data_IF_552608524617
#
_entry.id   IF_552608524617
#
_cell.length_a   1.000
_cell.length_b   1.000
_cell.length_c   1.000
_cell.angle_alpha   90.00
_cell.angle_beta   90.00
_cell.angle_gamma   90.00
#
_symmetry.space_group_name_H-M   'P 1'
#
loop_
_entity.id
_entity.type
_entity.pdbx_description
1 polymer ?
#
# COMPACT_ATOMS: atom_id res chain seq x y z
N UNK A 1 -8.71 -19.63 -8.84
CA UNK A 1 -8.19 -17.95 -8.18
C UNK A 1 -9.26 -17.44 -7.12
N UNK A 2 -10.22 -17.41 -8.21
CA UNK A 2 -11.69 -17.51 -6.76
C UNK A 2 -12.09 -18.34 -6.43
N UNK A 3 -11.95 -19.53 -6.74
CA UNK A 3 -12.85 -20.53 -5.90
C UNK A 3 -11.38 -20.89 -4.17
N UNK A 4 -10.36 -20.56 -4.74
CA UNK A 4 -9.39 -20.40 -3.62
C UNK A 4 -9.79 -18.83 -2.85
N UNK A 5 -9.48 -17.79 -2.87
CA UNK A 5 -10.27 -16.61 -2.64
C UNK A 5 -11.51 -16.80 -1.32
N UNK A 6 -12.56 -17.93 -1.88
CA UNK A 6 -13.54 -17.93 -1.56
C UNK A 6 -13.38 -18.63 0.09
N UNK A 7 -12.52 -19.37 -0.20
CA UNK A 7 -11.96 -19.95 1.27
C UNK A 7 -11.04 -19.39 2.25
N UNK A 8 -11.06 -18.15 2.11
CA UNK A 8 -10.42 -17.35 2.81
C UNK A 8 -10.86 -15.62 3.25
N UNK A 9 -11.50 -15.97 4.41
CA UNK A 9 -12.05 -14.92 5.38
C UNK A 9 -11.62 -13.37 5.02
N UNK A 10 -12.38 -12.18 4.53
CA UNK A 10 -11.35 -11.30 4.10
C UNK A 10 -12.35 -10.21 5.59
N UNK A 11 -11.08 -9.26 6.62
CA UNK A 11 -11.64 -8.12 6.96
C UNK A 11 -11.90 -7.06 6.50
N UNK A 12 -12.67 -5.84 6.93
CA UNK A 12 -12.38 -4.70 5.93
C UNK A 12 -10.93 -4.13 6.83
N UNK A 13 -10.29 -3.46 5.71
CA UNK A 13 -9.74 -2.38 5.42
C UNK A 13 -9.32 -1.85 6.77
N UNK A 14 -8.01 -1.71 7.73
CA UNK A 14 -7.77 -0.42 8.33
C UNK A 14 -6.68 0.08 8.13
N UNK A 15 -6.29 -0.18 6.82
CA UNK A 15 -5.15 0.80 6.35
C UNK A 15 -5.61 0.85 4.96
N UNK A 16 -5.25 2.08 4.31
CA UNK A 16 -5.09 2.35 2.73
C UNK A 16 -4.62 1.19 2.09
N UNK A 17 -5.47 0.45 0.55
CA UNK A 17 -4.52 -0.38 0.02
C UNK A 17 -5.03 0.34 -1.26
N UNK A 18 -3.96 0.25 -1.96
CA UNK A 18 -4.58 0.88 -3.47
C UNK A 18 -4.27 -0.21 -4.56
N UNK A 19 -5.44 -0.18 -5.12
CA UNK A 19 -5.31 -1.52 -5.94
C UNK A 19 -4.54 -1.49 -7.68
N UNK A 20 -4.17 -2.51 -8.17
CA UNK A 20 -3.21 -2.58 -9.33
C UNK A 20 -4.39 -2.34 -10.47
N UNK A 21 -5.64 -2.48 -10.61
CA UNK A 21 -6.67 -3.07 -11.79
C UNK A 21 -7.15 -1.42 -11.51
N UNK A 22 -7.67 -0.58 -10.81
CA UNK A 22 -8.12 0.51 -10.55
C UNK A 22 -7.21 1.51 -11.03
N UNK A 23 -5.77 1.40 -9.79
CA UNK A 23 -4.79 2.69 -9.71
C UNK A 23 -5.41 3.65 -8.60
N UNK A 24 -6.83 3.33 -7.94
CA UNK A 24 -7.85 3.85 -6.68
C UNK A 24 -7.60 2.83 -5.40
N UNK A 25 -7.33 3.47 -3.80
CA UNK A 25 -7.96 2.80 -3.27
C UNK A 25 -9.30 2.03 -3.40
N UNK A 26 -8.73 0.68 -2.71
CA UNK A 26 -9.87 -0.09 -1.95
C UNK A 26 -10.99 0.71 -1.37
N UNK A 27 -12.58 0.37 -1.59
CA UNK A 27 -13.31 0.23 -0.68
C UNK A 27 -12.99 -0.82 0.50
N UNK A 28 -12.79 0.65 1.88
CA UNK A 28 -11.95 -0.22 3.06
C UNK A 28 -13.54 -1.12 3.46
N UNK A 29 -14.86 -1.01 3.42
CA UNK A 29 -15.92 -1.76 3.72
C UNK A 29 -16.30 -2.37 3.57
N UNK A 30 -15.54 -3.00 2.12
CA UNK A 30 -16.26 -3.94 0.99
C UNK A 30 -15.13 -5.09 0.90
N UNK A 31 -15.30 -6.43 1.35
CA UNK A 31 -14.30 -7.26 1.30
C UNK A 31 -14.96 -8.08 0.38
N UNK A 32 -15.86 -8.12 -0.44
CA UNK A 32 -16.19 -8.69 -1.38
C UNK A 32 -15.61 -7.93 -2.67
N UNK A 33 -15.91 -6.87 -3.01
CA UNK A 33 -15.22 -6.18 -3.44
C UNK A 33 -13.70 -5.70 -3.71
N UNK A 34 -12.89 -5.98 -2.50
CA UNK A 34 -11.18 -6.53 -2.69
C UNK A 34 -11.38 -7.63 -3.24
N UNK A 35 -11.86 -9.11 -2.75
CA UNK A 35 -12.33 -9.98 -3.29
C UNK A 35 -11.97 -9.95 -5.02
N UNK A 36 -12.97 -9.18 -5.23
CA UNK A 36 -12.92 -9.50 -6.55
C UNK A 36 -11.98 -8.72 -7.54
N UNK A 37 -11.55 -7.76 -7.19
CA UNK A 37 -10.14 -7.01 -8.05
C UNK A 37 -9.02 -7.75 -7.38
N UNK A 38 -8.96 -8.63 -6.77
CA UNK A 38 -7.86 -9.37 -6.41
C UNK A 38 -7.75 -11.03 -7.40
N UNK A 39 -8.99 -11.34 -8.32
CA UNK A 39 -9.39 -12.28 -9.08
C UNK A 39 -8.74 -11.36 -10.37
N UNK A 40 -9.12 -10.44 -11.02
CA UNK A 40 -8.99 -9.53 -11.58
C UNK A 40 -8.15 -9.50 -12.47
N UNK A 41 -7.12 -9.20 -11.40
CA UNK A 41 -5.41 -8.50 -11.76
C UNK A 41 -4.69 -9.46 -12.53
N UNK A 42 -4.94 -10.69 -11.46
CA UNK A 42 -4.71 -11.16 -12.77
C UNK A 42 -4.73 -11.52 -13.89
N UNK A 43 -5.47 -11.09 -14.73
CA UNK A 43 -5.76 -10.95 -16.13
C UNK A 43 -5.90 -9.09 -16.39
N UNK A 44 -5.40 -8.27 -15.79
CA UNK A 44 -5.83 -6.86 -15.37
C UNK A 44 -4.12 -6.10 -15.76
N UNK A 45 -3.76 -5.37 -16.60
CA UNK A 45 -2.80 -4.58 -16.91
C UNK A 45 -2.13 -4.28 -15.14
N UNK A 46 -1.34 -4.27 -14.65
CA UNK A 46 -0.41 -3.47 -13.00
C UNK A 46 -0.51 -2.15 -13.60
N UNK A 47 -1.32 -0.97 -13.10
CA UNK A 47 -1.15 0.30 -13.10
C UNK A 47 -0.49 1.29 -12.21
N UNK A 48 0.88 0.59 -12.30
CA UNK A 48 2.05 0.69 -10.95
C UNK A 48 1.91 2.52 -11.12
N UNK A 49 2.57 2.89 -12.06
CA UNK A 49 2.66 4.44 -12.72
C UNK A 49 2.05 5.76 -12.06
N UNK A 50 0.09 4.91 -12.76
CA UNK A 50 -1.21 5.56 -12.27
C UNK A 50 -1.16 5.67 -10.50
N UNK A 51 -0.95 5.01 -9.97
CA UNK A 51 -1.21 4.34 -8.55
C UNK A 51 -0.45 5.27 -7.81
N UNK A 52 1.28 5.24 -8.27
CA UNK A 52 2.13 6.08 -7.69
C UNK A 52 1.91 7.37 -7.41
N UNK A 53 1.23 7.87 -8.73
CA UNK A 53 1.17 9.17 -8.71
C UNK A 53 0.00 9.91 -8.11
N UNK A 54 -0.94 8.73 -8.32
CA UNK A 54 -2.44 9.13 -7.12
C UNK A 54 -2.14 8.74 -5.93
N UNK A 55 -1.10 8.15 -5.48
CA UNK A 55 -0.59 8.08 -4.39
C UNK A 55 -0.01 9.04 -3.45
N UNK A 56 0.36 9.99 -4.49
CA UNK A 56 1.71 11.26 -3.98
C UNK A 56 0.60 12.74 -4.07
N UNK A 57 -0.13 12.54 -5.08
CA UNK A 57 -0.59 13.51 -4.51
C UNK A 57 -1.93 13.56 -3.97
N UNK A 58 -2.35 12.49 -3.53
CA UNK A 58 -3.29 12.37 -1.83
C UNK A 58 -2.61 12.61 -0.59
N UNK A 59 -1.45 11.90 -0.82
CA UNK A 59 -0.21 12.44 0.12
C UNK A 59 -0.09 14.18 0.18
N UNK A 60 0.19 14.68 -0.89
CA UNK A 60 0.31 16.31 -1.22
C UNK A 60 -0.89 17.08 -0.76
N UNK A 61 -2.23 16.48 -0.90
CA UNK A 61 -3.04 17.30 -0.56
C UNK A 61 -3.72 17.67 0.52
N UNK A 62 -2.82 16.37 1.37
CA UNK A 62 -3.00 16.17 3.12
C UNK A 62 -1.70 17.21 3.70
N UNK A 63 -1.84 18.11 3.94
CA UNK A 63 -0.65 18.91 4.80
C UNK A 63 -0.20 18.62 5.55
N UNK A 64 -1.20 17.91 6.52
CA UNK A 64 -0.29 16.69 7.52
C UNK A 64 0.93 15.72 7.07
N UNK A 65 1.19 15.96 6.19
CA UNK A 65 1.85 14.51 5.43
C UNK A 65 2.87 14.89 4.89
N UNK A 66 3.56 16.34 4.64
CA UNK A 66 4.89 17.19 4.50
C UNK A 66 6.18 16.69 3.85
N UNK A 67 6.26 15.30 4.30
CA UNK A 67 7.46 14.50 4.48
C UNK A 67 7.03 12.94 4.71
N UNK A 68 6.49 12.48 3.92
CA UNK A 68 6.14 11.11 3.44
C UNK A 68 7.10 10.49 2.99
N UNK A 69 8.00 9.30 3.80
CA UNK A 69 9.02 8.18 3.13
C UNK A 69 8.41 7.22 2.96
N UNK A 70 8.92 6.90 2.15
CA UNK A 70 7.97 5.42 0.93
C UNK A 70 8.77 4.22 1.62
N UNK A 71 8.45 2.78 2.04
CA UNK A 71 9.24 1.77 2.78
C UNK A 71 8.90 1.04 1.61
N UNK A 72 9.92 0.53 0.81
CA UNK A 72 10.13 -0.94 0.15
C UNK A 72 10.09 -2.43 1.28
N UNK A 73 8.86 -2.57 1.45
CA UNK A 73 9.35 -4.32 2.18
C UNK A 73 9.20 -5.33 1.27
N UNK A 74 10.48 -5.20 0.47
CA UNK A 74 10.44 -6.44 -0.93
C UNK A 74 12.38 -6.46 -0.93
N UNK A 75 12.59 -7.92 -1.52
CA UNK A 75 14.11 -7.87 -1.62
C UNK A 75 14.57 -6.96 -2.67
N UNK A 76 15.55 -6.57 -2.38
CA UNK A 76 16.07 -5.47 -3.92
C UNK A 76 15.74 -4.39 -3.34
N UNK A 77 15.43 -3.47 -4.46
CA UNK A 77 15.05 -2.46 -4.57
C UNK A 77 14.74 -1.70 -5.86
N UNK A 78 13.72 -2.49 -6.54
CA UNK A 78 12.84 -2.30 -7.54
C UNK A 78 11.92 -1.54 -7.87
N UNK A 79 10.82 -1.20 -6.33
CA UNK A 79 10.27 -0.74 -6.69
C UNK A 79 10.48 1.14 -6.11
N UNK A 80 11.64 1.14 -5.66
CA UNK A 80 12.46 2.61 -5.38
C UNK A 80 12.78 3.01 -6.82
N UNK A 81 13.78 2.29 -7.44
CA UNK A 81 13.91 2.40 -8.59
C UNK A 81 12.83 3.16 -9.68
N UNK A 82 11.44 2.35 -9.71
CA UNK A 82 10.34 2.63 -10.64
C UNK A 82 9.67 3.72 -10.28
N UNK A 83 9.44 3.91 -8.49
CA UNK A 83 9.12 5.16 -7.68
C UNK A 83 9.96 6.46 -8.22
N UNK A 84 11.24 7.00 -8.15
CA UNK A 84 11.98 7.43 -8.58
C UNK A 84 11.86 7.84 -10.24
N UNK A 85 11.57 6.93 -11.32
CA UNK A 85 11.35 7.30 -12.72
C UNK A 85 9.65 8.51 -12.51
N UNK A 86 9.62 7.97 -11.83
CA UNK A 86 7.66 8.30 -11.58
C UNK A 86 7.75 10.15 -11.03
N UNK A 87 8.64 9.85 -9.43
CA UNK A 87 8.74 11.15 -9.12
C UNK A 87 10.17 10.81 -8.61
N UNK A 88 10.79 12.30 -8.53
CA UNK A 88 12.47 12.47 -7.99
C UNK A 88 12.68 12.57 -6.55
N UNK A 89 11.45 13.14 -6.11
CA UNK A 89 11.48 14.08 -4.95
C UNK A 89 11.14 12.48 -3.94
N UNK A 90 10.54 11.45 -3.92
CA UNK A 90 10.09 10.72 -3.56
C UNK A 90 11.34 9.73 -2.93
N UNK A 91 11.59 9.98 -1.41
CA UNK A 91 12.64 9.01 -0.66
C UNK A 91 11.52 7.78 0.00
N UNK A 92 12.35 6.66 -0.87
CA UNK A 92 12.15 5.20 -0.59
C UNK A 92 13.31 4.93 -0.16
N UNK A 93 13.60 4.05 1.22
CA UNK A 93 13.76 3.37 2.30
C UNK A 93 13.64 1.65 1.88
N UNK A 94 14.34 0.73 1.10
CA UNK A 94 14.27 -0.75 1.09
C UNK A 94 15.04 -0.91 2.55
N UNK A 95 13.45 -1.95 2.47
CA UNK A 95 13.76 -3.02 4.26
C UNK A 95 14.25 -4.49 3.27
N UNK A 96 15.37 -4.73 2.37
CA UNK A 96 16.08 -6.21 1.84
C UNK A 96 16.54 -6.89 2.66
N UNK A 97 16.59 -6.90 4.23
CA UNK A 97 17.06 -7.28 4.72
C UNK A 97 16.81 -7.19 6.44
N UNK A 98 16.88 -7.85 7.43
CA UNK A 98 16.06 -7.78 9.11
C UNK A 98 17.26 -6.55 9.52
N UNK A 99 16.87 -5.71 10.07
CA UNK A 99 17.11 -4.54 10.64
C UNK A 99 16.69 -4.85 11.98
N UNK A 100 18.08 -4.70 12.76
CA UNK A 100 17.94 -4.35 14.49
C UNK A 100 17.31 -3.20 14.90
N UNK A 101 15.91 -2.71 14.21
CA UNK A 101 15.08 -1.80 14.57
C UNK A 101 15.42 -1.56 16.62
N UNK A 102 15.60 -0.46 17.17
CA UNK A 102 15.54 -0.45 18.67
C UNK A 102 14.04 -0.56 18.75
N UNK A 103 13.45 -1.85 20.14
CA UNK A 103 12.05 -1.79 20.31
C UNK A 103 11.12 -0.43 20.39
N UNK A 104 10.02 -0.06 19.31
CA UNK A 104 9.05 0.98 19.57
C UNK A 104 8.66 0.51 20.32
N UNK A 105 8.10 1.72 21.54
CA UNK A 105 7.73 1.85 22.87
C UNK A 105 6.27 1.52 22.39
N UNK A 106 5.90 0.68 22.92
CA UNK A 106 3.94 0.86 22.92
C UNK A 106 3.02 1.79 22.72
N UNK A 107 2.40 1.63 21.35
CA UNK A 107 1.47 2.72 21.47
C UNK A 107 0.69 2.47 22.45
N UNK A 108 0.53 3.66 23.42
CA UNK A 108 -0.47 3.93 24.61
C UNK A 108 -1.78 3.27 23.87
N UNK A 109 -2.44 2.40 24.55
CA UNK A 109 -3.80 1.78 24.56
C UNK A 109 -4.39 2.90 24.82
N UNK A 110 -5.48 3.80 23.52
CA UNK A 110 -6.69 4.73 24.20
C UNK A 110 -7.21 3.70 25.02
N UNK A 111 -7.30 4.07 26.30
CA UNK A 111 -8.20 3.72 27.27
C UNK A 111 -9.79 4.30 27.00
N UNK A 112 -10.75 3.58 26.14
CA UNK A 112 -12.33 4.35 26.05
C UNK A 112 -12.32 4.56 27.57
N UNK A 113 -13.62 5.33 27.62
CA UNK A 113 -14.16 5.95 28.75
C UNK A 113 -15.30 4.70 29.29
#
# INVERSE_FOLDING_TARGET
>A
MGEVLAKVTFAPLVHEVWSNVTAQPHERKNPELLRQLLVEQLVSPVRWSQSCAGLIAAIVADESRATTVFHELAPGSVLKGLMRRIDKSCEVVPHDQPTHQPAHPPTPVATQP
#
